data_IF_048064048654
#
_entry.id   IF_048064048654
#
_cell.length_a   1.000
_cell.length_b   1.000
_cell.length_c   1.000
_cell.angle_alpha   90.00
_cell.angle_beta   90.00
_cell.angle_gamma   90.00
#
_symmetry.space_group_name_H-M   'P 1'
#
loop_
_entity.id
_entity.type
_entity.pdbx_description
1 polymer ?
#
# COMPACT_ATOMS: atom_id res chain seq x y z
N UNK A 1 6.54 16.34 11.14
CA UNK A 1 5.35 16.43 12.71
C UNK A 1 4.69 16.05 13.37
N UNK A 2 4.45 17.05 14.49
CA UNK A 2 4.48 16.30 16.14
C UNK A 2 3.45 15.22 15.92
N UNK A 3 3.56 14.42 16.45
CA UNK A 3 2.77 13.64 17.16
C UNK A 3 1.68 13.81 18.38
N UNK A 4 0.89 14.83 17.95
CA UNK A 4 -0.11 15.12 18.65
C UNK A 4 -0.77 13.61 19.27
N UNK A 5 -0.58 13.04 20.42
CA UNK A 5 -1.77 11.75 20.96
C UNK A 5 -2.90 12.06 20.87
N UNK A 6 -3.79 11.65 19.83
CA UNK A 6 -5.00 11.81 19.39
C UNK A 6 -5.52 10.99 20.96
N UNK A 7 -6.61 11.14 21.58
CA UNK A 7 -6.96 11.06 22.35
C UNK A 7 -8.14 10.34 22.20
N UNK A 8 -8.99 9.48 22.95
CA UNK A 8 -10.32 8.99 22.40
C UNK A 8 -11.18 9.56 22.59
N UNK A 9 -11.36 10.77 23.14
CA UNK A 9 -12.63 12.23 22.60
C UNK A 9 -12.34 12.87 20.96
N UNK A 10 -11.14 13.00 20.22
CA UNK A 10 -11.03 13.11 19.40
C UNK A 10 -11.13 13.10 18.10
N UNK A 11 -11.52 11.48 17.83
CA UNK A 11 -11.73 10.63 16.87
C UNK A 11 -13.16 11.44 16.55
N UNK A 12 -12.52 11.33 14.82
CA UNK A 12 -14.14 11.24 13.57
C UNK A 12 -14.68 10.24 13.82
N UNK A 13 -16.12 10.62 13.98
CA UNK A 13 -16.98 9.43 14.16
C UNK A 13 -16.92 8.91 12.68
N UNK A 14 -16.66 9.67 11.91
CA UNK A 14 -16.46 9.03 10.11
C UNK A 14 -15.10 9.09 9.12
N UNK A 15 -14.81 8.55 8.54
CA UNK A 15 -13.23 8.53 7.93
C UNK A 15 -13.59 8.24 6.68
N UNK A 16 -12.98 8.08 5.51
CA UNK A 16 -13.79 8.16 4.19
C UNK A 16 -12.65 9.03 3.56
N UNK A 17 -11.21 8.16 3.10
CA UNK A 17 -9.75 9.14 2.61
C UNK A 17 -10.60 8.87 0.99
N UNK A 18 -11.42 8.36 1.00
CA UNK A 18 -12.05 8.89 -0.89
C UNK A 18 -12.80 10.22 -0.69
N UNK A 19 -13.06 10.36 0.24
CA UNK A 19 -13.76 12.22 0.15
C UNK A 19 -12.68 13.07 0.26
N UNK A 20 -10.95 12.64 0.37
CA UNK A 20 -10.04 13.42 0.42
C UNK A 20 -9.37 13.31 -0.65
N UNK A 21 -9.40 12.34 -1.76
CA UNK A 21 -8.87 12.41 -2.90
C UNK A 21 -7.41 11.41 -2.86
N UNK A 22 -7.60 10.57 -1.92
CA UNK A 22 -6.26 9.79 -1.74
C UNK A 22 -6.68 8.35 -1.64
N UNK A 23 -7.44 8.07 -2.48
CA UNK A 23 -8.03 6.69 -2.67
C UNK A 23 -7.99 6.54 -4.26
N UNK A 24 -7.11 5.81 -5.09
CA UNK A 24 -7.31 4.98 -6.16
C UNK A 24 -8.45 4.31 -7.10
N UNK A 25 -8.73 4.08 -7.78
CA UNK A 25 -9.98 3.05 -8.34
C UNK A 25 -9.77 1.86 -7.89
N UNK A 26 -10.31 0.65 -7.37
CA UNK A 26 -10.47 -0.27 -7.10
C UNK A 26 -9.33 -1.24 -8.18
N UNK A 27 -8.84 -1.73 -7.59
CA UNK A 27 -7.61 -2.97 -9.10
C UNK A 27 -7.98 -4.82 -8.81
N UNK A 28 -7.24 -4.79 -9.18
CA UNK A 28 -7.96 -6.68 -9.82
C UNK A 28 -6.57 -7.12 -9.89
N UNK A 29 -6.37 -8.45 -8.38
CA UNK A 29 -4.62 -8.88 -8.38
C UNK A 29 -4.56 -10.30 -9.12
N UNK A 30 -6.08 -10.75 -10.02
CA UNK A 30 -6.33 -12.10 -10.25
C UNK A 30 -5.90 -13.06 -9.73
N UNK A 31 -5.20 -14.08 -10.33
CA UNK A 31 -4.67 -15.25 -9.56
C UNK A 31 -3.45 -15.43 -9.33
N UNK A 32 -2.75 -13.85 -9.15
CA UNK A 32 -1.61 -14.40 -8.40
C UNK A 32 -1.93 -13.86 -6.69
N UNK A 33 -0.86 -14.12 -6.16
CA UNK A 33 -0.97 -14.09 -4.63
C UNK A 33 -0.23 -12.59 -4.41
N UNK A 34 -0.63 -11.51 -5.02
CA UNK A 34 0.25 -10.28 -4.73
C UNK A 34 -0.72 -9.27 -4.10
N UNK A 35 -1.59 -9.62 -2.79
CA UNK A 35 -2.44 -8.80 -1.82
C UNK A 35 -1.39 -7.86 -0.93
N UNK A 36 -0.46 -8.59 -1.18
CA UNK A 36 0.77 -8.21 -0.38
C UNK A 36 1.36 -6.44 -0.95
N UNK A 37 1.66 -7.16 -2.15
CA UNK A 37 2.17 -5.70 -3.22
C UNK A 37 0.72 -4.67 -3.32
N UNK A 38 -0.27 -5.43 -3.47
CA UNK A 38 -1.59 -4.15 -3.54
C UNK A 38 -1.71 -3.26 -2.77
N UNK A 39 -1.85 -4.01 -1.34
CA UNK A 39 -2.18 -3.03 0.06
C UNK A 39 -0.70 -2.09 0.46
N UNK A 40 0.23 -2.56 -0.16
CA UNK A 40 1.75 -1.91 0.04
C UNK A 40 1.52 -0.37 -0.79
N UNK A 41 1.25 -0.75 -2.53
CA UNK A 41 0.87 0.28 -2.83
C UNK A 41 -0.11 1.05 -2.78
N UNK A 42 -0.95 0.45 -2.19
CA UNK A 42 -2.44 1.22 -2.37
C UNK A 42 -2.02 2.14 -1.32
N UNK A 43 -1.52 1.78 0.37
CA UNK A 43 -1.15 2.58 1.30
C UNK A 43 -0.41 3.56 1.08
N UNK A 44 0.86 3.60 0.22
CA UNK A 44 1.85 4.64 -0.18
C UNK A 44 1.28 5.86 -1.23
N UNK A 45 0.34 5.18 -2.41
CA UNK A 45 -0.62 5.98 -2.44
C UNK A 45 -1.32 6.90 -2.23
N UNK A 46 -1.70 6.71 -0.87
CA UNK A 46 -2.38 7.58 0.03
C UNK A 46 -1.97 8.21 0.73
N UNK A 47 -0.36 7.93 1.03
CA UNK A 47 0.14 9.09 2.03
C UNK A 47 0.80 9.87 0.99
N UNK A 48 1.30 9.52 0.04
CA UNK A 48 1.74 10.19 -1.16
C UNK A 48 0.50 11.04 -1.63
N UNK A 49 -0.31 11.11 -1.76
CA UNK A 49 -2.00 12.18 -1.69
C UNK A 49 -1.93 12.77 -0.70
N UNK A 50 -1.77 12.14 0.36
CA UNK A 50 -2.29 12.79 1.54
C UNK A 50 -0.76 14.58 1.70
N UNK A 51 0.16 13.86 1.35
CA UNK A 51 1.15 14.76 1.73
C UNK A 51 1.64 15.80 0.72
N UNK A 52 1.24 15.64 -0.62
CA UNK A 52 1.65 16.45 -1.62
C UNK A 52 0.17 16.67 -2.60
N UNK A 53 -0.88 16.20 -2.17
CA UNK A 53 -1.93 16.71 -3.25
C UNK A 53 -2.30 15.50 -4.20
N UNK A 54 -0.62 14.56 -4.63
CA UNK A 54 -0.52 14.15 -6.25
C UNK A 54 -1.54 12.24 -5.86
N UNK A 55 -2.59 12.18 -6.39
CA UNK A 55 -2.97 10.98 -6.20
C UNK A 55 -2.26 10.31 -7.80
N UNK A 56 -1.72 9.20 -7.70
CA UNK A 56 -1.55 8.49 -8.85
C UNK A 56 -1.10 6.64 -8.79
N UNK A 57 -1.53 6.03 -9.92
CA UNK A 57 -1.51 4.26 -9.56
C UNK A 57 -0.27 3.87 -9.70
N UNK A 58 0.34 3.37 -8.45
CA UNK A 58 1.84 2.77 -7.87
C UNK A 58 1.84 1.37 -8.84
N UNK A 59 2.81 0.70 -8.85
CA UNK A 59 3.05 -0.83 -9.44
C UNK A 59 2.40 -1.99 -8.41
N UNK A 60 2.19 -2.61 -8.20
CA UNK A 60 2.34 -4.11 -7.22
C UNK A 60 3.13 -4.82 -8.21
N UNK A 61 3.36 -4.84 -9.93
CA UNK A 61 4.72 -5.99 -10.49
C UNK A 61 5.28 -5.16 -10.48
N UNK A 62 5.84 -3.97 -10.26
CA UNK A 62 7.50 -3.85 -9.87
C UNK A 62 7.93 -4.44 -8.18
N UNK A 63 6.65 -4.66 -7.22
CA UNK A 63 7.27 -4.99 -6.11
C UNK A 63 6.88 -6.59 -5.96
N UNK A 64 6.10 -7.35 -7.06
CA UNK A 64 5.67 -8.54 -7.64
C UNK A 64 6.99 -8.90 -8.56
N UNK A 65 7.77 -8.21 -9.21
CA UNK A 65 8.91 -8.90 -10.24
C UNK A 65 10.13 -8.51 -9.26
N UNK A 66 10.34 -7.58 -8.54
CA UNK A 66 11.82 -7.11 -7.79
C UNK A 66 11.65 -6.89 -6.51
N UNK A 67 10.81 -7.22 -5.62
CA UNK A 67 11.15 -7.50 -4.35
C UNK A 67 11.47 -9.15 -3.84
N UNK A 68 13.07 -9.20 -3.89
CA UNK A 68 13.22 -10.55 -3.85
C UNK A 68 13.36 -10.65 -2.14
N UNK A 69 12.61 -10.05 -1.36
CA UNK A 69 12.45 -10.63 0.46
C UNK A 69 11.08 -11.23 0.43
N UNK A 70 9.77 -11.52 -0.43
CA UNK A 70 8.99 -11.40 -1.09
C UNK A 70 9.39 -12.98 -2.09
N UNK A 71 8.11 -13.54 -2.48
CA UNK A 71 7.85 -14.76 -3.26
C UNK A 71 6.95 -14.52 -4.36
N UNK A 72 6.97 -13.20 -4.68
CA UNK A 72 6.05 -12.52 -6.09
C UNK A 72 4.51 -13.17 -6.35
N UNK A 73 4.34 -14.02 -6.96
CA UNK A 73 2.84 -14.37 -6.74
C UNK A 73 3.04 -15.53 -6.07
N UNK A 74 3.51 -16.28 -5.01
CA UNK A 74 3.18 -17.47 -4.51
C UNK A 74 2.67 -16.58 -2.87
N UNK A 75 3.19 -15.68 -2.69
CA UNK A 75 3.00 -15.20 -0.95
C UNK A 75 3.88 -13.81 -0.83
N UNK A 76 3.56 -13.45 0.31
CA UNK A 76 4.54 -11.84 0.65
C UNK A 76 4.11 -11.25 1.94
N UNK A 77 5.01 -10.62 2.32
CA UNK A 77 4.84 -9.99 3.66
C UNK A 77 4.45 -8.50 3.30
N UNK A 78 3.31 -7.48 3.36
CA UNK A 78 3.40 -6.10 3.24
C UNK A 78 4.08 -5.21 3.66
N UNK A 79 4.99 -5.47 4.72
CA UNK A 79 5.81 -4.56 5.48
C UNK A 79 7.42 -5.00 4.65
N UNK A 80 7.72 -5.82 4.33
CA UNK A 80 8.84 -6.06 3.28
C UNK A 80 8.69 -5.40 2.37
N UNK A 81 8.02 -5.18 1.40
CA UNK A 81 7.31 -4.58 -0.10
C UNK A 81 7.20 -2.87 0.96
N UNK A 82 6.63 -2.38 1.48
CA UNK A 82 7.41 -1.29 2.43
C UNK A 82 8.86 -0.54 2.72
N UNK A 83 9.57 -2.00 3.11
CA UNK A 83 10.93 -1.44 3.26
C UNK A 83 11.47 -1.55 1.41
N UNK A 84 11.01 -2.48 1.05
CA UNK A 84 11.43 -2.41 -0.52
C UNK A 84 11.40 -0.87 -0.72
N UNK A 85 10.16 -0.64 -0.75
CA UNK A 85 9.92 0.76 -1.63
C UNK A 85 10.82 1.98 -0.66
N UNK A 86 11.03 2.07 0.18
CA UNK A 86 11.69 2.89 1.15
C UNK A 86 13.03 2.89 0.79
N UNK A 87 13.46 1.84 0.15
CA UNK A 87 15.12 1.73 -0.26
C UNK A 87 15.03 2.17 -1.64
N UNK A 88 14.30 1.47 -2.45
CA UNK A 88 14.24 1.25 -3.87
C UNK A 88 13.21 2.27 -4.73
N UNK A 89 12.59 3.25 -4.26
CA UNK A 89 11.14 3.81 -4.80
C UNK A 89 10.32 2.85 -5.48
N UNK A 90 9.00 3.21 -5.71
CA UNK A 90 7.80 2.72 -6.38
C UNK A 90 7.91 3.64 -7.34
N UNK A 91 7.90 2.51 -8.70
CA UNK A 91 7.13 3.38 -9.77
C UNK A 91 5.46 3.35 -10.30
N UNK A 92 5.17 4.09 -11.14
CA UNK A 92 4.23 4.34 -11.85
C UNK A 92 3.42 2.86 -12.12
N UNK A 93 2.10 2.43 -12.31
CA UNK A 93 1.82 1.63 -12.62
C UNK A 93 1.38 1.33 -14.28
N UNK A 94 1.86 2.94 -14.89
CA UNK A 94 1.74 3.32 -16.32
C UNK A 94 3.34 3.21 -16.64
N UNK A 95 3.73 2.94 -15.86
CA UNK A 95 5.72 2.52 -15.96
C UNK A 95 5.86 1.66 -15.94
N UNK A 96 4.98 0.46 -14.48
CA UNK A 96 5.19 -0.93 -14.87
C UNK A 96 4.11 -1.32 -14.56
N UNK A 97 3.28 -1.76 -15.60
CA UNK A 97 2.13 -2.58 -15.86
C UNK A 97 2.03 -3.47 -15.08
N UNK A 98 0.63 -3.77 -14.54
CA UNK A 98 0.19 -5.19 -14.18
C UNK A 98 -0.20 -6.14 -14.69
N UNK A 99 0.58 -7.12 -15.10
CA UNK A 99 0.03 -8.74 -15.37
C UNK A 99 -0.14 -9.82 -14.93
N UNK A 100 0.13 -9.86 -13.60
CA UNK A 100 -0.40 -10.92 -12.57
C UNK A 100 0.34 -11.89 -12.86
N UNK A 101 1.46 -11.64 -13.52
CA UNK A 101 2.78 -12.73 -13.39
C UNK A 101 4.12 -12.38 -12.91
N UNK A 102 4.61 -13.16 -12.04
CA UNK A 102 6.21 -12.55 -11.46
C UNK A 102 7.04 -13.16 -12.76
N UNK A 103 7.41 -12.09 -13.14
CA UNK A 103 8.64 -11.51 -14.01
C UNK A 103 10.40 -11.78 -13.63
N UNK A 104 10.80 -11.08 -14.48
CA UNK A 104 12.25 -10.71 -14.31
C UNK A 104 11.88 -9.06 -14.17
N UNK A 105 12.50 -8.62 -12.62
CA UNK A 105 12.94 -7.50 -12.36
C UNK A 105 13.35 -6.81 -13.72
N UNK A 106 12.62 -5.77 -14.09
CA UNK A 106 13.03 -4.49 -15.30
C UNK A 106 13.02 -3.15 -14.95
N UNK A 107 13.47 -2.85 -13.81
CA UNK A 107 13.54 -1.17 -13.59
C UNK A 107 14.30 -0.66 -14.94
N UNK A 108 13.71 0.72 -15.55
CA UNK A 108 14.33 1.24 -15.86
C UNK A 108 15.67 2.06 -15.66
N UNK A 109 16.18 2.08 -16.08
CA UNK A 109 17.92 2.65 -16.20
C UNK A 109 17.56 4.23 -16.15
N UNK A 110 16.67 4.84 -16.83
CA UNK A 110 16.24 6.18 -17.42
C UNK A 110 15.38 6.81 -16.26
N UNK A 111 15.28 6.05 -14.55
CA UNK A 111 14.79 6.65 -13.93
C UNK A 111 13.38 7.07 -13.65
N UNK A 112 12.82 6.60 -14.94
CA UNK A 112 11.05 6.68 -15.02
C UNK A 112 10.31 6.03 -13.73
N UNK A 113 10.76 4.41 -13.61
CA UNK A 113 10.57 3.78 -12.49
C UNK A 113 10.85 4.07 -10.85
N UNK A 114 11.01 5.30 -10.75
CA UNK A 114 11.13 5.79 -9.33
C UNK A 114 9.91 6.92 -8.75
N UNK A 115 9.24 6.72 -8.82
CA UNK A 115 8.06 7.89 -8.36
C UNK A 115 7.58 8.01 -7.06
N UNK A 116 7.48 7.28 -6.04
CA UNK A 116 7.37 7.61 -4.71
C UNK A 116 8.43 6.34 -3.83
N UNK A 117 8.79 7.52 -2.45
CA UNK A 117 9.27 6.78 -1.86
C UNK A 117 8.73 6.77 -0.21
N UNK A 118 8.40 6.16 0.52
CA UNK A 118 8.10 6.46 2.25
C UNK A 118 9.62 6.56 2.99
N UNK A 119 9.63 7.29 4.18
CA UNK A 119 10.89 7.17 4.81
C UNK A 119 11.22 6.54 5.84
N UNK A 120 9.44 5.68 6.18
CA UNK A 120 9.57 4.72 7.19
C UNK A 120 7.79 4.46 6.86
N UNK A 121 7.98 3.44 7.94
CA UNK A 121 6.71 2.54 8.50
C UNK A 121 6.68 2.21 9.99
N UNK A 122 5.27 2.37 10.40
CA UNK A 122 5.11 1.82 11.98
C UNK A 122 4.01 0.69 12.04
N UNK A 123 4.49 -0.36 12.76
CA UNK A 123 3.15 -1.37 13.96
C UNK A 123 2.15 -0.88 14.57
N UNK A 124 1.14 -0.52 13.86
CA UNK A 124 -0.10 -0.01 14.66
C UNK A 124 -0.59 -1.43 15.32
N UNK A 125 -0.34 -1.34 17.38
CA UNK A 125 -0.36 -2.33 17.75
C UNK A 125 -2.01 -2.78 18.03
N UNK A 126 -2.16 -3.96 18.13
CA UNK A 126 -3.67 -4.70 18.16
C UNK A 126 -4.39 -3.77 19.26
N UNK A 127 -5.56 -3.44 19.04
CA UNK A 127 -6.76 -2.80 19.45
C UNK A 127 -7.72 -2.02 18.45
N UNK A 128 -9.20 -1.98 18.39
CA UNK A 128 -10.12 -1.40 17.70
C UNK A 128 -10.02 0.33 17.67
N UNK A 129 -10.07 0.57 18.90
CA UNK A 129 -9.25 2.44 19.05
C UNK A 129 -7.72 3.05 18.32
N UNK A 130 -6.71 1.93 18.80
CA UNK A 130 -5.20 1.73 18.15
C UNK A 130 -5.66 2.09 16.37
N UNK A 131 -6.54 0.98 15.69
CA UNK A 131 -6.64 1.41 14.72
C UNK A 131 -7.25 2.73 13.93
N UNK A 132 -8.44 2.59 14.49
CA UNK A 132 -9.32 3.88 14.55
C UNK A 132 -8.31 5.32 14.57
N UNK A 133 -7.50 5.17 15.05
CA UNK A 133 -6.69 6.71 15.56
C UNK A 133 -6.02 6.62 14.57
N UNK A 134 -5.34 5.68 13.80
CA UNK A 134 -4.43 5.86 12.68
C UNK A 134 -5.24 5.72 11.58
N UNK A 135 -5.99 4.92 11.47
CA UNK A 135 -7.11 5.24 10.25
C UNK A 135 -7.81 6.50 10.04
N UNK A 136 -7.66 7.34 11.33
CA UNK A 136 -7.87 8.63 10.86
C UNK A 136 -7.28 9.94 11.03
N UNK A 137 -5.68 8.84 10.92
CA UNK A 137 -4.57 10.35 10.34
C UNK A 137 -4.00 9.96 8.52
N UNK A 138 -4.53 8.51 7.85
CA UNK A 138 -3.89 8.31 6.66
C UNK A 138 -3.86 6.50 6.54
N UNK A 139 -3.97 5.64 5.52
CA UNK A 139 -4.32 4.65 5.38
C UNK A 139 -3.37 3.75 6.09
N UNK A 140 -4.44 2.61 6.61
CA UNK A 140 -3.59 1.70 6.92
C UNK A 140 -3.68 0.34 6.58
N UNK A 141 -2.63 -0.80 6.16
CA UNK A 141 -2.52 -1.99 5.48
C UNK A 141 -2.91 -2.74 7.07
N UNK A 142 -4.20 -3.57 6.72
CA UNK A 142 -4.61 -4.63 7.58
C UNK A 142 -4.58 -6.07 7.48
N UNK A 143 -4.38 -7.06 7.76
CA UNK A 143 -4.51 -8.38 7.26
C UNK A 143 -5.91 -9.07 8.20
N UNK A 144 -6.76 -10.03 7.33
CA UNK A 144 -7.94 -10.33 7.83
C UNK A 144 -7.43 -11.94 7.01
N UNK A 145 -8.54 -12.53 8.25
CA UNK A 145 -8.34 -14.07 7.78
C UNK A 145 -9.86 -14.10 6.86
N UNK A 146 -9.84 -14.86 5.80
CA UNK A 146 -11.17 -15.17 5.06
C UNK A 146 -11.38 -16.50 5.21
N UNK A 147 -12.92 -16.55 5.25
CA UNK A 147 -13.51 -17.87 4.93
C UNK A 147 -14.11 -18.45 3.96
N UNK A 148 -15.05 -19.21 3.98
CA UNK A 148 -15.38 -19.88 2.42
C UNK A 148 -16.76 -18.89 2.38
N UNK A 149 -17.39 -18.23 3.48
CA UNK A 149 -18.46 -17.44 3.19
C UNK A 149 -18.09 -15.64 2.75
N UNK A 150 -16.88 -15.49 2.81
CA UNK A 150 -16.30 -14.08 2.83
C UNK A 150 -16.32 -13.89 1.00
N UNK A 151 -15.87 -15.55 -0.02
CA UNK A 151 -16.18 -15.52 -1.20
C UNK A 151 -17.51 -14.99 -1.56
N UNK A 152 -19.04 -15.13 -1.08
CA UNK A 152 -19.63 -14.77 -1.70
C UNK A 152 -20.62 -13.39 -1.25
N UNK A 153 -19.63 -12.35 -0.40
CA UNK A 153 -19.55 -10.94 -0.16
C UNK A 153 -19.75 -9.92 -1.47
#
# INVERSE_FOLDING_TARGET
MPHTAITNEDLPDRVDWRDHHAVTSVKNQGHCGACWAFVAAGAVEGITAIKTGKLEDLSPQMLVDCDKANLGCRCGESWRALDFIKKNRIATDRNYPYDGIQRRCHMRADGLSRFASIEGFHVVYSGEKALMAAVAVQLVIVEIGLDIYFHYY
#
